data_IF_833062367892
#
_entry.id   IF_833062367892
#
_cell.length_a   1.000
_cell.length_b   1.000
_cell.length_c   1.000
_cell.angle_alpha   90.00
_cell.angle_beta   90.00
_cell.angle_gamma   90.00
#
_symmetry.space_group_name_H-M   'P 1'
#
loop_
_entity.id
_entity.type
_entity.pdbx_description
1 polymer ?
#
# COMPACT_ATOMS: atom_id res chain seq x y z
N UNK A 1 2.29 -15.65 -19.12
CA UNK A 1 1.31 -14.75 -18.37
C UNK A 1 2.24 -13.80 -18.76
N UNK A 2 0.98 -12.44 -19.07
CA UNK A 2 2.20 -10.82 -19.32
C UNK A 2 1.04 -10.73 -18.04
N UNK A 3 2.41 -9.66 -17.12
CA UNK A 3 2.21 -8.90 -15.96
C UNK A 3 2.23 -7.44 -16.77
N UNK A 4 1.23 -7.21 -16.05
CA UNK A 4 0.96 -5.22 -16.43
C UNK A 4 1.62 -4.33 -15.17
N UNK A 5 1.75 -4.95 -14.36
CA UNK A 5 3.46 -4.56 -13.45
C UNK A 5 4.48 -5.48 -12.59
N UNK A 6 5.24 -4.82 -12.92
CA UNK A 6 6.96 -5.44 -11.98
C UNK A 6 6.64 -5.15 -10.47
N UNK A 7 5.99 -5.49 -9.75
CA UNK A 7 5.82 -5.32 -8.21
C UNK A 7 6.79 -6.36 -7.18
N UNK A 8 7.89 -5.25 -6.89
CA UNK A 8 8.73 -6.03 -5.65
C UNK A 8 7.91 -6.67 -4.21
N UNK A 9 7.07 -6.39 -3.92
CA UNK A 9 5.89 -7.02 -3.43
C UNK A 9 4.55 -7.03 -3.30
N UNK A 10 3.91 -8.50 -3.27
CA UNK A 10 2.27 -8.07 -3.43
C UNK A 10 1.97 -9.20 -1.98
N UNK A 11 0.52 -7.97 -1.92
CA UNK A 11 0.29 -8.30 -0.16
C UNK A 11 -0.98 -8.92 -0.62
N UNK A 12 -1.30 -10.00 -0.22
CA UNK A 12 -2.06 -11.02 0.17
C UNK A 12 -3.28 -10.59 1.14
N UNK A 13 -4.67 -9.78 0.84
CA UNK A 13 -5.60 -9.03 1.64
C UNK A 13 -7.03 -9.68 1.19
N UNK A 14 -7.28 -9.49 2.27
CA UNK A 14 -9.20 -9.47 2.50
C UNK A 14 -9.43 -11.23 3.57
N UNK A 15 -10.31 -11.72 4.24
CA UNK A 15 -10.96 -12.40 4.63
C UNK A 15 -10.69 -14.17 4.45
N UNK A 16 -10.47 -14.06 3.09
CA UNK A 16 -10.12 -15.41 2.34
C UNK A 16 -8.57 -15.49 2.50
N UNK A 17 -7.60 -14.22 2.46
CA UNK A 17 -6.19 -14.79 2.65
C UNK A 17 -5.98 -14.41 3.89
N UNK A 18 -6.78 -14.10 4.99
CA UNK A 18 -6.43 -14.15 6.33
C UNK A 18 -6.31 -15.66 6.59
N UNK A 19 -7.45 -16.14 6.21
CA UNK A 19 -8.02 -17.67 7.15
C UNK A 19 -7.23 -18.24 6.10
N UNK A 20 -6.50 -18.32 5.12
CA UNK A 20 -5.85 -19.03 4.22
C UNK A 20 -4.38 -19.25 4.96
N UNK A 21 -3.97 -17.90 5.31
CA UNK A 21 -2.93 -17.96 6.06
C UNK A 21 -1.43 -18.43 5.52
N UNK A 22 -0.27 -18.84 6.05
CA UNK A 22 0.67 -19.34 6.08
C UNK A 22 0.94 -20.15 4.46
N UNK A 23 0.16 -21.18 4.37
CA UNK A 23 0.05 -22.01 3.44
C UNK A 23 -0.56 -21.47 2.32
N UNK A 24 -1.43 -20.48 2.10
CA UNK A 24 -2.03 -19.84 0.97
C UNK A 24 -1.31 -19.11 0.32
N UNK A 25 -0.05 -18.44 1.36
CA UNK A 25 0.84 -17.51 1.15
C UNK A 25 1.87 -17.92 0.52
N UNK A 26 2.17 -19.31 0.86
CA UNK A 26 3.43 -19.87 0.10
C UNK A 26 2.89 -20.76 -1.20
N UNK A 27 1.44 -20.96 -1.58
CA UNK A 27 1.20 -21.85 -2.67
C UNK A 27 1.14 -20.25 -4.00
N UNK A 28 0.28 -19.09 -3.56
CA UNK A 28 0.78 -18.01 -4.06
C UNK A 28 2.53 -17.82 -4.43
N UNK A 29 3.05 -18.16 -3.66
CA UNK A 29 4.61 -17.16 -3.50
C UNK A 29 5.04 -18.43 -4.93
N UNK A 30 4.92 -19.59 -4.61
CA UNK A 30 5.18 -20.99 -5.55
C UNK A 30 4.76 -20.70 -7.47
N UNK A 31 3.83 -20.17 -6.85
CA UNK A 31 3.08 -20.21 -8.48
C UNK A 31 3.68 -18.55 -9.20
N UNK A 32 3.68 -17.97 -8.46
CA UNK A 32 3.99 -16.96 -8.97
C UNK A 32 5.39 -16.97 -9.50
N UNK A 33 6.33 -17.32 -8.58
CA UNK A 33 7.67 -17.79 -8.86
C UNK A 33 7.99 -18.90 -10.37
N UNK A 34 7.02 -19.48 -10.43
CA UNK A 34 6.23 -20.34 -11.72
C UNK A 34 6.52 -19.34 -13.41
N UNK A 35 6.48 -18.38 -12.84
CA UNK A 35 6.05 -16.85 -14.06
C UNK A 35 7.50 -16.64 -14.88
N UNK A 36 7.44 -16.09 -16.24
CA UNK A 36 8.47 -15.33 -16.57
C UNK A 36 8.96 -14.12 -15.67
N UNK A 37 8.34 -13.64 -14.89
CA UNK A 37 8.61 -12.18 -14.20
C UNK A 37 9.70 -12.34 -13.56
N UNK A 38 10.07 -10.74 -13.01
CA UNK A 38 10.66 -11.21 -11.80
C UNK A 38 10.48 -11.71 -10.58
N UNK A 39 11.13 -11.79 -9.55
CA UNK A 39 10.44 -12.30 -8.33
C UNK A 39 10.12 -11.27 -7.30
N UNK A 40 8.82 -11.29 -7.16
CA UNK A 40 7.93 -10.25 -5.67
C UNK A 40 8.06 -11.78 -4.43
N UNK A 41 7.90 -10.67 -3.57
CA UNK A 41 7.77 -11.47 -2.17
C UNK A 41 6.31 -11.06 -2.48
N UNK A 42 6.04 -12.27 -1.30
CA UNK A 42 4.35 -12.32 -1.09
C UNK A 42 4.46 -12.45 0.62
N UNK A 43 3.05 -11.65 1.00
CA UNK A 43 2.96 -11.16 2.12
C UNK A 43 1.62 -11.11 2.55
N UNK A 44 1.30 -11.54 3.97
CA UNK A 44 -0.08 -11.63 4.52
C UNK A 44 -0.27 -10.15 5.20
N UNK A 45 -1.55 -9.46 4.20
CA UNK A 45 -1.63 -8.21 5.10
C UNK A 45 -1.90 -8.03 6.54
N UNK A 46 -1.19 -7.06 7.24
CA UNK A 46 -1.22 -7.23 8.55
C UNK A 46 -1.89 -6.08 9.37
N UNK A 47 -3.15 -5.11 8.20
CA UNK A 47 -4.20 -4.61 8.42
C UNK A 47 -5.09 -5.49 9.26
N UNK A 48 -5.91 -5.56 10.21
CA UNK A 48 -6.77 -5.67 10.68
C UNK A 48 -8.08 -4.65 10.41
N UNK A 49 -9.29 -5.38 9.64
CA UNK A 49 -10.24 -4.38 9.60
C UNK A 49 -10.33 -3.98 7.98
N UNK A 50 -10.83 -3.12 8.05
CA UNK A 50 -10.71 -2.20 7.10
C UNK A 50 -9.78 -1.68 5.94
N UNK A 51 -8.52 -1.65 5.53
CA UNK A 51 -7.61 -1.69 5.08
C UNK A 51 -8.30 -0.50 3.98
N UNK A 52 -8.95 -0.72 3.31
CA UNK A 52 -9.41 0.67 2.25
C UNK A 52 -9.60 1.85 3.11
N UNK A 53 -10.93 2.07 4.25
CA UNK A 53 -11.15 2.77 4.85
C UNK A 53 -10.01 3.40 6.00
N UNK A 54 -8.88 2.87 6.53
CA UNK A 54 -7.93 3.23 7.32
C UNK A 54 -7.15 4.10 6.61
N UNK A 55 -6.74 3.23 5.09
CA UNK A 55 -5.41 3.90 3.95
C UNK A 55 -6.54 5.15 3.66
N UNK A 56 -7.93 5.32 3.55
CA UNK A 56 -8.38 6.59 3.09
C UNK A 56 -8.18 7.77 4.06
N UNK A 57 -8.64 7.29 5.42
CA UNK A 57 -8.46 8.23 6.74
C UNK A 57 -6.81 8.70 6.70
N UNK A 58 -5.69 7.98 6.47
CA UNK A 58 -4.19 8.16 6.37
C UNK A 58 -3.66 9.29 5.22
N UNK A 59 -4.94 9.12 3.75
CA UNK A 59 -4.70 10.23 2.89
C UNK A 59 -5.17 10.84 2.85
N UNK A 60 -6.14 10.84 3.71
CA UNK A 60 -6.76 12.76 4.11
C UNK A 60 -6.30 13.30 5.31
N UNK A 61 -5.64 12.76 6.15
CA UNK A 61 -4.93 13.34 6.86
C UNK A 61 -3.56 13.98 6.13
N UNK A 62 -2.74 12.96 5.56
CA UNK A 62 -1.79 13.84 4.87
C UNK A 62 -2.06 14.61 4.10
N UNK A 63 -2.89 14.94 3.15
CA UNK A 63 -3.60 16.08 2.41
C UNK A 63 -3.59 17.36 3.02
N UNK A 64 -4.76 16.93 4.42
CA UNK A 64 -4.48 17.87 5.55
C UNK A 64 -3.50 18.25 6.00
N UNK A 65 -2.49 17.97 6.16
CA UNK A 65 -1.54 18.71 6.79
C UNK A 65 -0.32 19.12 5.72
N UNK A 66 -0.42 18.52 4.49
CA UNK A 66 0.18 19.07 3.45
C UNK A 66 -0.46 20.86 3.30
N UNK A 67 -1.46 20.45 3.03
CA UNK A 67 -2.38 22.05 2.84
C UNK A 67 -1.93 23.16 4.27
N UNK A 68 -2.10 22.92 4.82
CA UNK A 68 -1.95 23.77 6.29
C UNK A 68 -0.52 23.97 6.21
N UNK A 69 0.62 23.31 6.16
CA UNK A 69 1.98 23.57 5.98
C UNK A 69 2.63 24.22 5.28
N UNK A 70 1.54 24.29 3.66
CA UNK A 70 1.83 24.84 2.49
C UNK A 70 1.34 26.55 2.82
N UNK A 71 0.33 26.13 3.80
CA UNK A 71 -0.58 27.77 3.65
C UNK A 71 0.43 28.75 5.03
N UNK A 72 1.38 28.11 5.96
CA UNK A 72 1.87 28.69 6.83
C UNK A 72 2.92 29.03 6.36
N UNK A 73 3.99 28.90 5.55
CA UNK A 73 4.81 28.93 4.62
C UNK A 73 4.83 30.52 3.80
N UNK A 74 3.62 30.26 3.18
CA UNK A 74 3.47 31.34 1.93
C UNK A 74 2.91 33.02 3.00
N UNK A 75 2.47 32.59 4.26
CA UNK A 75 1.84 34.07 5.13
C UNK A 75 3.46 34.68 5.53
N UNK A 76 4.67 33.68 5.51
CA UNK A 76 5.71 34.75 5.33
C UNK A 76 6.29 35.59 4.54
N UNK A 77 5.65 35.37 3.80
CA UNK A 77 6.50 36.07 2.01
C UNK A 77 6.13 37.25 1.55
N UNK A 78 4.64 37.30 2.70
CA UNK A 78 3.69 38.55 2.26
C UNK A 78 4.33 40.03 3.06
N UNK A 79 5.05 39.47 4.43
CA UNK A 79 5.22 40.48 5.28
C UNK A 79 7.06 40.32 4.98
N UNK A 80 6.96 41.46 4.18
CA UNK A 80 8.63 42.68 4.00
C UNK A 80 8.66 43.70 2.84
N UNK A 81 7.87 44.84 3.08
CA UNK A 81 7.68 45.91 2.20
C UNK A 81 9.29 46.22 1.80
#
# INVERSE_FOLDING_TARGET
>A
AIGVLDPGLVVLAGPLCVAGGEPLRARVADRLASTPLVPATVALSAVRGNAVLDGALCYALDLTRERVFQAGTAGRTESNP
#
